data_IF_742575632092
#
_entry.id   IF_742575632092
#
_cell.length_a   1.000
_cell.length_b   1.000
_cell.length_c   1.000
_cell.angle_alpha   90.00
_cell.angle_beta   90.00
_cell.angle_gamma   90.00
#
_symmetry.space_group_name_H-M   'P 1'
#
loop_
_entity.id
_entity.type
_entity.pdbx_description
1 polymer ?
#
# COMPACT_ATOMS: atom_id res chain seq x y z
N UNK A 1 -9.96 -8.52 -25.58
CA UNK A 1 -9.24 -7.77 -24.68
C UNK A 1 -9.75 -8.06 -23.44
N UNK A 2 -9.13 -8.66 -23.06
CA UNK A 2 -9.94 -9.08 -21.39
C UNK A 2 -9.24 -7.95 -20.56
N UNK A 3 -9.86 -7.32 -20.05
CA UNK A 3 -9.46 -5.56 -18.93
C UNK A 3 -8.62 -7.00 -17.69
N UNK A 4 -7.75 -6.24 -17.26
CA UNK A 4 -6.55 -6.98 -16.13
C UNK A 4 -7.62 -6.67 -14.85
N UNK A 5 -8.00 -7.50 -14.18
CA UNK A 5 -8.32 -6.64 -12.76
C UNK A 5 -7.44 -5.79 -11.68
N UNK A 6 -8.12 -4.44 -11.82
CA UNK A 6 -7.09 -3.55 -10.70
C UNK A 6 -7.81 -3.54 -9.29
N UNK A 7 -7.23 -3.29 -8.52
CA UNK A 7 -7.43 -3.12 -6.74
C UNK A 7 -6.54 -1.55 -6.37
N UNK A 8 -6.90 -1.06 -5.76
CA UNK A 8 -6.73 0.19 -4.63
C UNK A 8 -6.20 -0.56 -3.72
N UNK A 9 -4.23 -0.55 -3.72
CA UNK A 9 -3.62 -0.60 -2.72
C UNK A 9 -2.70 0.32 -1.98
N UNK A 10 -2.32 0.01 -0.71
CA UNK A 10 -1.17 1.05 0.24
C UNK A 10 -0.38 1.10 -1.27
N UNK A 11 0.46 2.42 -0.92
CA UNK A 11 1.52 3.22 -2.09
C UNK A 11 2.78 2.53 -1.01
N UNK A 12 2.94 2.22 -0.23
CA UNK A 12 4.03 1.62 0.76
C UNK A 12 4.54 0.30 0.62
N UNK A 13 3.43 -0.46 1.05
CA UNK A 13 3.87 -2.08 1.31
C UNK A 13 2.68 -2.82 0.36
N UNK A 14 2.00 -2.48 -0.22
CA UNK A 14 0.88 -2.99 -1.75
C UNK A 14 -0.34 -3.85 -1.20
N UNK A 15 -0.32 -3.83 0.46
CA UNK A 15 -1.71 -4.24 1.37
C UNK A 15 -2.93 -3.51 0.33
N UNK A 16 -4.13 -4.56 0.29
CA UNK A 16 -5.47 -3.59 -0.01
C UNK A 16 -6.20 -3.31 1.16
N UNK A 17 -5.65 -3.79 2.40
CA UNK A 17 -6.58 -3.13 4.21
C UNK A 17 -6.18 -1.68 3.95
N UNK A 18 -6.70 -1.18 3.41
CA UNK A 18 -6.93 0.28 4.39
C UNK A 18 -8.44 0.82 4.40
N UNK A 19 -8.33 1.73 5.29
CA UNK A 19 -9.60 2.56 6.01
C UNK A 19 -9.33 3.83 6.00
N UNK A 20 -10.58 4.77 6.20
CA UNK A 20 -10.65 5.86 6.03
C UNK A 20 -10.35 6.76 7.22
N UNK A 21 -9.38 7.25 7.61
CA UNK A 21 -9.52 7.77 9.28
C UNK A 21 -10.30 9.07 9.38
N UNK A 22 -10.68 9.85 8.21
CA UNK A 22 -11.40 11.02 8.16
C UNK A 22 -12.52 11.02 6.60
N UNK A 23 -13.71 11.26 6.73
CA UNK A 23 -14.60 11.60 5.80
C UNK A 23 -15.34 12.61 5.78
N UNK A 24 -14.52 13.44 5.11
CA UNK A 24 -14.85 15.14 4.89
C UNK A 24 -15.03 15.92 4.11
N UNK A 25 -15.01 17.43 4.24
CA UNK A 25 -15.07 18.30 3.12
C UNK A 25 -13.36 17.96 2.46
N UNK A 26 -12.54 17.27 3.50
CA UNK A 26 -10.88 17.34 2.65
C UNK A 26 -10.76 16.58 1.56
N UNK A 27 -11.65 15.30 1.53
CA UNK A 27 -11.04 14.84 0.61
C UNK A 27 -10.98 13.05 1.71
N UNK A 28 -10.28 12.03 1.22
CA UNK A 28 -10.09 10.93 1.53
C UNK A 28 -8.75 10.43 2.45
N UNK A 29 -8.62 10.33 2.91
CA UNK A 29 -7.65 9.99 3.73
C UNK A 29 -7.33 8.35 4.19
N UNK A 30 -6.91 8.06 3.73
CA UNK A 30 -6.58 6.25 3.81
C UNK A 30 -5.53 6.02 5.10
N UNK A 31 -5.73 5.21 5.58
CA UNK A 31 -4.78 4.66 6.78
C UNK A 31 -4.76 2.62 6.44
N UNK A 32 -3.52 2.40 6.06
CA UNK A 32 -3.11 1.20 5.64
C UNK A 32 -2.85 -0.03 7.21
N UNK A 33 -3.46 -0.99 7.55
CA UNK A 33 -3.36 -1.53 8.29
C UNK A 33 -2.06 -2.44 8.68
N UNK A 34 -1.32 -2.78 7.70
CA UNK A 34 -0.07 -3.42 8.07
C UNK A 34 0.84 -2.51 7.76
N UNK A 35 1.24 -1.19 7.19
CA UNK A 35 2.20 -1.07 7.17
C UNK A 35 2.26 0.56 7.97
N UNK A 36 0.94 1.11 8.70
CA UNK A 36 0.57 2.02 9.11
C UNK A 36 0.73 3.75 8.59
N UNK A 37 0.85 3.45 6.87
CA UNK A 37 1.07 4.20 6.01
C UNK A 37 -0.72 5.35 6.42
N UNK A 38 -0.39 6.45 6.28
CA UNK A 38 -1.56 7.57 6.51
C UNK A 38 -1.11 8.83 4.99
N UNK A 39 -2.58 8.72 4.20
CA UNK A 39 -2.13 9.77 3.10
C UNK A 39 -3.33 9.57 2.72
N UNK A 40 -3.33 10.71 1.26
CA UNK A 40 -4.57 10.80 0.68
C UNK A 40 -4.22 9.85 -0.67
N UNK A 41 -3.37 9.39 -1.16
CA UNK A 41 -2.54 8.65 -2.33
C UNK A 41 -3.17 6.85 -1.93
N UNK A 42 -3.44 6.27 -3.34
CA UNK A 42 -3.66 4.81 -3.17
C UNK A 42 -2.76 4.62 -4.49
N UNK A 43 -2.64 3.33 -4.78
CA UNK A 43 -1.75 2.94 -6.44
C UNK A 43 -3.13 2.24 -6.67
N UNK A 44 -3.33 1.87 -8.59
CA UNK A 44 -4.51 1.12 -9.25
C UNK A 44 -3.35 -0.11 -9.02
N UNK A 45 -3.44 -1.16 -9.03
CA UNK A 45 -2.53 -2.31 -9.43
C UNK A 45 -3.09 -4.01 -9.89
N UNK A 46 -2.67 -3.81 -10.70
CA UNK A 46 -2.92 -5.39 -10.78
C UNK A 46 -2.01 -6.42 -10.11
N UNK A 47 -2.36 -7.89 -10.33
CA UNK A 47 -1.87 -8.48 -9.11
C UNK A 47 0.19 -8.51 -9.43
N UNK A 48 0.61 -8.69 -10.65
CA UNK A 48 2.21 -8.59 -10.34
C UNK A 48 2.47 -6.94 -10.19
N UNK A 49 1.63 -6.07 -10.39
CA UNK A 49 2.12 -4.89 -9.98
C UNK A 49 2.17 -4.74 -7.72
N UNK A 50 1.08 -5.51 -7.01
CA UNK A 50 1.24 -5.71 -6.45
C UNK A 50 2.14 -6.37 -5.52
N UNK A 51 2.60 -7.95 -6.06
CA UNK A 51 3.55 -8.54 -6.22
C UNK A 51 4.64 -7.80 -6.06
N UNK A 52 5.22 -7.05 -6.67
CA UNK A 52 6.34 -6.02 -7.16
C UNK A 52 6.45 -5.05 -5.75
N UNK A 53 5.39 -4.42 -5.62
CA UNK A 53 5.49 -3.36 -4.27
C UNK A 53 5.77 -4.47 -3.23
N UNK A 54 4.83 -5.73 -2.68
CA UNK A 54 5.37 -6.20 -1.59
C UNK A 54 6.77 -6.68 -1.62
N UNK A 55 7.45 -7.28 -2.60
CA UNK A 55 8.45 -7.84 -2.32
C UNK A 55 9.76 -6.56 -2.84
N UNK A 56 9.08 -5.50 -2.96
CA UNK A 56 9.66 -3.88 -2.22
C UNK A 56 9.93 -4.09 -0.76
N UNK A 57 9.02 -3.67 -0.54
CA UNK A 57 8.50 -3.50 1.22
C UNK A 57 9.29 -4.54 2.12
N UNK A 58 9.22 -5.69 1.75
CA UNK A 58 9.81 -6.89 2.34
C UNK A 58 11.33 -6.73 2.73
N UNK A 59 12.31 -6.62 0.72
CA UNK A 59 13.34 -5.97 0.98
C UNK A 59 13.60 -4.99 2.19
N UNK A 60 13.18 -3.73 2.21
CA UNK A 60 13.83 -2.67 2.28
C UNK A 60 13.33 -2.70 4.32
N UNK A 61 12.49 -3.65 4.61
CA UNK A 61 12.01 -3.67 5.91
C UNK A 61 13.41 -4.55 6.26
N UNK A 62 13.66 -5.85 5.68
CA UNK A 62 14.46 -6.44 6.14
C UNK A 62 16.10 -5.98 6.40
N UNK A 63 16.38 -4.87 5.59
CA UNK A 63 17.47 -4.07 5.78
C UNK A 63 18.12 -2.98 6.68
N UNK A 64 16.67 -2.47 7.53
CA UNK A 64 16.39 -1.62 8.26
C UNK A 64 16.75 -2.58 9.74
N UNK A 65 16.14 -3.53 9.60
CA UNK A 65 15.91 -4.62 11.27
C UNK A 65 17.35 -5.00 11.38
N UNK A 66 18.20 -5.04 10.00
CA UNK A 66 19.38 -6.12 9.99
C UNK A 66 20.79 -5.03 10.60
N UNK A 67 20.34 -3.54 10.22
CA UNK A 67 21.01 -2.49 10.72
C UNK A 67 20.58 -2.12 11.91
N UNK A 68 19.63 -2.39 12.34
CA UNK A 68 19.21 -1.69 13.82
C UNK A 68 20.05 -2.75 15.38
N UNK A 69 19.78 -3.99 14.74
CA UNK A 69 20.17 -5.24 15.23
C UNK A 69 21.81 -5.38 15.82
#
# INVERSE_FOLDING_TARGET
MTKEKMVEVCPVCGSSELYYETGGFVGKVYHCKDCNYVGALVVEATDDMIKAIKEEYEREKGKEEEAEG
#
